data_IF_159648438458
#
_entry.id   IF_159648438458
#
_cell.length_a   1.000
_cell.length_b   1.000
_cell.length_c   1.000
_cell.angle_alpha   90.00
_cell.angle_beta   90.00
_cell.angle_gamma   90.00
#
_symmetry.space_group_name_H-M   'P 1'
#
loop_
_entity.id
_entity.type
_entity.pdbx_description
1 polymer ?
#
# COMPACT_ATOMS: atom_id res chain seq x y z
N UNK A 1 26.33 -32.34 -49.10
CA UNK A 1 26.28 -31.76 -48.09
C UNK A 1 24.92 -31.11 -48.02
N UNK A 2 23.39 -31.48 -46.96
CA UNK A 2 22.31 -31.20 -47.06
C UNK A 2 22.16 -30.14 -46.13
N UNK A 3 21.80 -28.96 -46.44
CA UNK A 3 21.96 -28.11 -45.30
C UNK A 3 20.56 -27.97 -44.31
N UNK A 4 20.75 -27.80 -43.28
CA UNK A 4 20.14 -28.03 -42.17
C UNK A 4 18.74 -27.17 -41.97
N UNK A 5 18.00 -27.35 -41.66
CA UNK A 5 16.52 -26.25 -41.72
C UNK A 5 16.61 -25.77 -40.53
N UNK A 6 16.08 -24.64 -40.24
CA UNK A 6 15.94 -23.47 -38.89
C UNK A 6 14.16 -23.54 -38.29
N UNK A 7 14.32 -24.95 -37.40
CA UNK A 7 13.24 -25.18 -36.94
C UNK A 7 13.78 -26.12 -36.22
N UNK A 8 14.63 -25.02 -34.74
CA UNK A 8 14.94 -25.72 -33.14
C UNK A 8 15.20 -24.96 -32.63
N UNK A 9 14.60 -23.87 -32.66
CA UNK A 9 15.18 -22.73 -31.59
C UNK A 9 14.42 -23.57 -29.87
N UNK A 10 15.50 -24.27 -29.48
CA UNK A 10 15.41 -24.36 -28.34
C UNK A 10 14.29 -23.17 -26.92
N UNK A 11 13.70 -23.76 -26.42
CA UNK A 11 13.48 -22.42 -25.71
C UNK A 11 14.78 -22.08 -24.27
N UNK A 12 14.77 -20.75 -24.07
CA UNK A 12 16.05 -20.15 -24.21
C UNK A 12 15.52 -20.57 -22.56
N UNK A 13 17.14 -21.39 -21.90
CA UNK A 13 16.95 -21.83 -20.43
C UNK A 13 17.00 -20.57 -19.71
N UNK A 14 15.95 -19.65 -19.33
CA UNK A 14 16.22 -18.28 -18.74
C UNK A 14 17.22 -18.94 -16.96
N UNK A 15 18.09 -18.21 -17.12
CA UNK A 15 19.02 -18.41 -16.22
C UNK A 15 17.92 -18.04 -14.84
N UNK A 16 18.51 -18.31 -13.58
CA UNK A 16 17.83 -17.97 -12.63
C UNK A 16 17.77 -16.52 -12.23
N UNK A 17 16.12 -16.14 -12.22
CA UNK A 17 15.82 -14.90 -11.72
C UNK A 17 16.64 -14.43 -10.44
N UNK A 18 17.14 -12.85 -10.66
CA UNK A 18 18.10 -12.15 -9.93
C UNK A 18 17.17 -11.32 -9.50
N UNK A 19 15.99 -10.98 -9.96
CA UNK A 19 14.78 -10.10 -9.59
C UNK A 19 13.70 -10.73 -9.90
N UNK A 20 12.56 -10.33 -8.89
CA UNK A 20 10.94 -10.47 -9.74
C UNK A 20 10.62 -9.97 -10.26
N UNK A 21 9.88 -10.59 -11.53
CA UNK A 21 9.70 -9.67 -12.97
C UNK A 21 8.48 -9.14 -12.92
N UNK A 22 8.83 -8.29 -12.23
CA UNK A 22 7.57 -7.03 -12.49
C UNK A 22 7.64 -6.07 -13.81
N UNK A 23 6.82 -5.53 -14.29
CA UNK A 23 6.75 -4.67 -15.34
C UNK A 23 7.18 -3.52 -14.78
N UNK A 24 7.79 -2.53 -15.73
CA UNK A 24 8.29 -1.18 -15.13
C UNK A 24 7.23 -0.35 -14.62
N UNK A 25 7.59 -0.22 -13.43
CA UNK A 25 6.70 1.14 -12.10
C UNK A 25 6.86 2.43 -13.04
N UNK A 26 5.71 3.14 -13.75
CA UNK A 26 6.09 4.31 -14.22
C UNK A 26 5.04 5.46 -13.18
N UNK A 27 5.40 6.61 -13.32
CA UNK A 27 4.74 8.09 -12.56
C UNK A 27 3.06 7.35 -12.27
N UNK A 28 2.76 7.55 -13.88
CA UNK A 28 1.20 7.35 -14.28
C UNK A 28 0.64 5.97 -13.41
N UNK A 29 1.12 5.23 -13.56
CA UNK A 29 0.63 3.78 -12.38
C UNK A 29 1.04 4.21 -10.91
N UNK A 30 1.82 4.53 -10.49
CA UNK A 30 1.45 5.40 -9.07
C UNK A 30 0.20 6.55 -8.69
N UNK A 31 0.24 7.17 -10.07
CA UNK A 31 -1.17 8.14 -10.01
C UNK A 31 -2.54 7.83 -10.00
N UNK A 32 -2.64 6.63 -10.58
CA UNK A 32 -3.84 6.02 -10.92
C UNK A 32 -4.15 5.15 -9.85
N UNK A 33 -3.59 5.12 -8.59
CA UNK A 33 -3.74 4.69 -7.58
C UNK A 33 -4.55 6.26 -6.29
N UNK A 34 -3.90 7.49 -6.73
CA UNK A 34 -4.33 8.49 -6.16
C UNK A 34 -5.65 9.08 -5.89
N UNK A 35 -6.60 8.27 -4.55
CA UNK A 35 -7.72 8.52 -4.47
C UNK A 35 -8.10 9.87 -5.07
N UNK A 36 -9.67 9.32 -5.54
CA UNK A 36 -10.94 9.83 -5.54
C UNK A 36 -11.76 8.99 -6.13
N UNK A 37 -13.25 8.26 -5.20
CA UNK A 37 -13.83 7.61 -6.01
C UNK A 37 -14.97 6.71 -4.14
N UNK A 38 -16.56 7.42 -4.64
CA UNK A 38 -16.97 8.33 -4.57
C UNK A 38 -18.30 8.67 -3.03
N UNK A 39 -18.08 7.76 -2.71
CA UNK A 39 -18.78 8.38 -1.08
C UNK A 39 -17.66 9.19 0.29
N UNK A 40 -18.42 10.21 0.07
CA UNK A 40 -18.41 11.29 1.08
C UNK A 40 -16.70 11.81 1.39
N UNK A 41 -16.27 11.99 0.24
CA UNK A 41 -14.74 12.74 0.59
C UNK A 41 -14.82 14.46 0.23
N UNK A 42 -14.86 15.42 1.58
CA UNK A 42 -13.93 16.68 1.79
C UNK A 42 -12.92 16.52 0.53
N UNK A 43 -12.63 16.74 -0.47
CA UNK A 43 -11.24 16.95 -1.18
C UNK A 43 -11.25 18.48 -0.61
N UNK A 44 -10.65 18.51 0.45
CA UNK A 44 -9.94 20.35 0.14
C UNK A 44 -8.60 20.15 -0.59
N UNK A 45 -8.19 20.22 -1.29
CA UNK A 45 -7.21 20.60 -2.48
C UNK A 45 -5.98 20.88 -1.50
N UNK A 46 -5.29 20.37 -0.98
CA UNK A 46 -4.64 20.53 0.31
C UNK A 46 -3.58 21.73 -0.17
N UNK A 47 -3.95 22.98 0.84
CA UNK A 47 -2.92 24.65 0.40
C UNK A 47 -1.57 23.64 0.60
N UNK A 48 -0.44 24.32 0.08
CA UNK A 48 0.76 24.22 0.16
C UNK A 48 1.57 24.22 1.72
N UNK A 49 0.53 25.10 2.69
CA UNK A 49 0.99 25.45 3.68
C UNK A 49 0.73 24.26 4.67
N UNK A 50 -0.40 24.04 4.33
CA UNK A 50 -1.04 22.41 4.89
C UNK A 50 0.10 21.57 4.60
N UNK A 51 0.24 21.56 3.57
CA UNK A 51 1.81 20.26 3.12
C UNK A 51 3.03 20.79 3.95
N UNK A 52 3.29 22.02 3.74
CA UNK A 52 4.85 22.05 4.76
C UNK A 52 4.00 22.16 5.85
N UNK A 53 3.30 22.33 6.55
CA UNK A 53 3.27 21.88 7.99
C UNK A 53 3.19 20.48 8.27
N UNK A 54 3.03 19.60 7.54
CA UNK A 54 2.86 18.36 7.35
C UNK A 54 4.21 17.99 7.19
N UNK A 55 4.88 18.58 6.88
CA UNK A 55 6.38 18.46 6.09
C UNK A 55 7.54 18.80 7.32
N UNK A 56 6.95 19.92 8.14
CA UNK A 56 7.73 20.48 9.27
C UNK A 56 8.21 19.20 10.57
N UNK A 57 9.22 19.42 10.38
CA UNK A 57 9.84 18.18 11.64
C UNK A 57 9.30 18.67 13.00
N UNK A 58 8.64 18.14 13.65
CA UNK A 58 7.88 18.40 14.96
C UNK A 58 6.87 18.49 15.40
N UNK A 59 6.36 17.65 16.27
CA UNK A 59 4.77 17.54 16.55
C UNK A 59 4.02 18.89 17.45
N UNK A 60 4.35 20.16 17.02
CA UNK A 60 3.41 21.37 17.23
C UNK A 60 1.78 21.09 16.61
N UNK A 61 0.90 21.13 17.38
CA UNK A 61 -0.24 21.21 16.35
C UNK A 61 -0.94 23.27 17.13
N UNK A 62 -1.52 22.78 15.72
CA UNK A 62 -1.97 24.00 16.26
C UNK A 62 -3.03 24.55 16.74
N UNK A 63 -3.45 25.50 17.86
CA UNK A 63 -4.00 25.80 18.68
C UNK A 63 -6.04 25.74 18.27
N UNK A 64 -6.83 25.55 18.72
CA UNK A 64 -8.22 25.26 18.25
C UNK A 64 -8.73 26.74 19.55
N UNK A 65 -9.47 27.39 18.63
CA UNK A 65 -10.01 28.64 19.46
C UNK A 65 -10.96 28.27 19.91
N UNK A 66 -11.59 26.92 19.18
CA UNK A 66 -13.31 26.28 20.09
C UNK A 66 -12.62 25.49 21.38
N UNK A 67 -11.80 24.87 21.75
CA UNK A 67 -11.43 24.09 22.96
C UNK A 67 -10.41 24.85 23.52
N UNK A 68 -11.32 25.02 24.91
CA UNK A 68 -10.52 25.67 26.28
C UNK A 68 -9.42 24.64 26.60
N UNK A 69 -8.34 24.89 26.95
CA UNK A 69 -7.26 24.09 27.26
C UNK A 69 -7.50 23.56 28.58
N UNK A 70 -8.14 21.98 28.07
CA UNK A 70 -8.12 21.30 29.68
C UNK A 70 -7.22 20.77 30.16
N UNK A 71 -6.92 20.94 31.47
CA UNK A 71 -5.67 20.37 32.02
C UNK A 71 -6.02 18.74 32.63
N UNK A 72 -5.07 18.62 31.49
CA UNK A 72 -4.85 17.00 31.78
C UNK A 72 -4.27 16.55 32.67
N UNK A 73 -4.23 15.71 33.14
CA UNK A 73 -3.26 14.94 34.48
C UNK A 73 -1.73 15.51 34.48
N UNK A 74 -1.68 14.87 32.77
CA UNK A 74 0.05 15.11 32.58
C UNK A 74 0.76 16.56 32.42
N UNK A 75 -0.74 17.76 31.87
CA UNK A 75 -0.23 19.03 32.27
C UNK A 75 -0.24 20.01 33.99
N UNK A 76 -0.95 19.17 34.51
CA UNK A 76 -1.20 19.63 35.71
C UNK A 76 -0.12 18.97 36.67
N UNK A 77 0.52 17.50 36.49
CA UNK A 77 2.09 16.89 36.92
C UNK A 77 3.02 18.02 36.35
N UNK A 78 3.12 18.77 35.53
CA UNK A 78 4.05 19.66 34.32
C UNK A 78 3.82 21.02 35.30
N UNK A 79 2.83 21.53 35.21
CA UNK A 79 2.63 23.13 36.05
C UNK A 79 3.14 23.60 36.57
N UNK A 80 4.40 22.80 37.88
CA UNK A 80 5.03 23.64 39.07
C UNK A 80 6.23 23.04 38.54
N UNK A 81 6.40 22.90 37.02
CA UNK A 81 7.85 22.99 36.43
C UNK A 81 8.10 24.63 36.28
N UNK A 82 9.81 24.94 36.00
CA UNK A 82 9.99 26.45 35.96
C UNK A 82 9.55 26.17 34.34
N UNK A 83 8.77 27.41 33.80
CA UNK A 83 9.26 27.75 32.75
C UNK A 83 10.31 27.76 31.76
N UNK A 84 10.73 27.03 31.31
CA UNK A 84 12.53 27.06 30.55
C UNK A 84 12.33 28.47 29.78
N UNK A 85 12.93 29.62 30.16
CA UNK A 85 12.53 30.73 29.05
C UNK A 85 13.16 30.84 27.41
N UNK A 86 14.00 30.05 27.46
CA UNK A 86 14.76 29.63 26.52
C UNK A 86 13.66 28.54 25.64
N UNK A 87 13.37 27.72 25.60
CA UNK A 87 12.43 27.22 25.33
C UNK A 87 11.16 28.00 24.78
N UNK A 88 10.16 28.86 25.81
CA UNK A 88 9.25 29.57 25.47
C UNK A 88 9.12 30.72 24.32
N UNK A 89 10.89 30.92 24.41
CA UNK A 89 11.25 32.30 23.39
C UNK A 89 11.09 31.46 21.95
N UNK A 90 11.36 30.02 22.06
CA UNK A 90 11.12 29.11 21.00
C UNK A 90 9.90 28.61 20.08
N UNK A 91 9.48 28.86 21.63
CA UNK A 91 7.69 28.36 21.05
C UNK A 91 7.19 29.56 20.09
N UNK A 92 7.30 29.62 18.89
CA UNK A 92 6.15 30.36 18.16
C UNK A 92 4.65 29.36 18.01
N UNK A 93 3.82 30.41 18.17
CA UNK A 93 2.33 29.87 18.45
C UNK A 93 2.02 29.65 17.23
N UNK A 94 2.23 27.53 16.72
CA UNK A 94 1.66 26.59 15.53
C UNK A 94 0.39 27.66 15.32
N UNK A 95 0.22 28.76 14.43
CA UNK A 95 -1.33 29.11 14.06
C UNK A 95 -2.00 28.14 13.10
N UNK A 96 -3.63 27.90 13.06
CA UNK A 96 -3.85 27.16 12.45
C UNK A 96 -4.44 28.29 11.16
N UNK A 97 -4.44 29.69 11.45
CA UNK A 97 -4.20 30.46 10.79
C UNK A 97 -3.81 30.30 9.74
N UNK A 98 -2.54 29.82 9.17
CA UNK A 98 -1.68 29.66 8.25
C UNK A 98 -2.35 28.16 7.22
N UNK A 99 -3.23 28.14 7.39
CA UNK A 99 -4.11 27.01 7.04
C UNK A 99 -5.83 27.29 7.15
N UNK A 100 -6.20 28.15 7.75
CA UNK A 100 -7.53 28.54 8.05
C UNK A 100 -8.43 27.97 7.28
N UNK A 101 -8.62 27.83 6.39
CA UNK A 101 -9.79 27.48 4.97
C UNK A 101 -9.63 26.03 5.17
N UNK A 102 -8.71 25.06 5.31
CA UNK A 102 -8.37 23.79 5.31
C UNK A 102 -9.00 23.67 6.52
N UNK A 103 -8.30 24.00 7.55
CA UNK A 103 -9.05 23.68 8.80
C UNK A 103 -10.57 24.17 8.94
N UNK A 104 -11.34 24.92 8.45
CA UNK A 104 -12.79 25.24 8.72
C UNK A 104 -13.18 24.53 8.02
N UNK A 105 -12.63 23.66 6.90
CA UNK A 105 -13.21 22.71 5.51
C UNK A 105 -13.37 20.92 6.82
N UNK A 106 -11.89 21.12 7.25
CA UNK A 106 -11.41 19.56 8.27
C UNK A 106 -13.27 19.96 9.44
N UNK A 107 -12.95 21.09 9.97
CA UNK A 107 -14.27 20.69 11.22
C UNK A 107 -15.86 20.75 10.31
N UNK A 108 -16.22 21.67 9.53
CA UNK A 108 -17.55 21.23 8.75
C UNK A 108 -17.60 19.78 8.22
N UNK A 109 -16.21 19.42 7.78
CA UNK A 109 -16.28 17.62 7.16
C UNK A 109 -16.71 16.49 8.32
N UNK A 110 -16.09 16.94 9.33
CA UNK A 110 -16.46 15.92 10.50
C UNK A 110 -17.79 15.98 10.88
N UNK A 111 -18.61 17.06 10.79
CA UNK A 111 -19.35 17.66 11.66
C UNK A 111 -20.50 17.01 10.82
N UNK A 112 -20.49 17.25 9.26
CA UNK A 112 -21.27 16.85 8.06
C UNK A 112 -21.41 14.76 7.98
N UNK A 113 -19.97 14.23 8.11
CA UNK A 113 -19.64 12.88 8.22
C UNK A 113 -19.85 11.71 9.46
N UNK A 114 -20.70 12.86 10.36
CA UNK A 114 -21.00 12.31 11.77
C UNK A 114 -20.25 12.51 12.99
N UNK A 115 -19.70 13.10 12.59
CA UNK A 115 -18.78 13.42 14.11
C UNK A 115 -17.49 12.47 14.08
N UNK A 116 -16.95 11.57 13.42
CA UNK A 116 -16.39 11.01 13.75
C UNK A 116 -15.48 10.12 12.01
N UNK A 117 -14.53 10.44 12.02
CA UNK A 117 -14.06 10.53 10.31
C UNK A 117 -12.54 9.34 10.07
N UNK A 118 -11.93 9.19 9.75
CA UNK A 118 -10.57 8.55 9.04
C UNK A 118 -9.89 9.43 8.37
N UNK A 119 -8.63 10.06 8.22
CA UNK A 119 -7.74 10.04 7.51
C UNK A 119 -7.21 9.62 6.37
N UNK A 120 -6.69 10.21 5.19
CA UNK A 120 -5.81 9.83 4.48
C UNK A 120 -5.30 10.42 3.44
N UNK A 121 -4.09 10.59 3.20
CA UNK A 121 -3.78 11.47 1.77
C UNK A 121 -3.82 10.75 0.57
N UNK A 122 -3.81 11.08 -0.82
CA UNK A 122 -3.44 10.36 -1.85
C UNK A 122 -3.75 8.26 -1.99
N UNK A 123 -2.76 8.00 -1.28
CA UNK A 123 -2.08 6.58 -0.94
C UNK A 123 -2.52 5.80 0.30
N UNK A 124 -1.92 7.00 1.51
CA UNK A 124 -1.77 6.25 2.57
C UNK A 124 -3.15 6.60 3.99
N UNK A 125 -3.03 5.79 4.61
CA UNK A 125 -3.52 6.29 5.64
C UNK A 125 -2.94 6.23 6.88
N UNK A 126 -3.02 6.94 8.05
CA UNK A 126 -1.89 7.04 8.98
C UNK A 126 -2.43 5.87 10.54
N UNK A 127 -2.15 4.39 9.48
CA UNK A 127 -2.43 3.07 10.19
C UNK A 127 -1.62 2.92 11.54
N UNK A 128 0.02 3.43 11.25
CA UNK A 128 1.09 3.16 11.87
C UNK A 128 1.02 3.95 13.21
N UNK A 129 0.45 5.23 13.42
CA UNK A 129 0.60 6.21 13.85
C UNK A 129 -0.41 5.74 15.28
N UNK A 130 -1.19 5.09 15.31
CA UNK A 130 -1.94 4.70 16.45
C UNK A 130 -1.72 5.00 17.71
N UNK A 131 -0.47 4.38 17.71
CA UNK A 131 -0.24 4.74 19.39
C UNK A 131 -0.40 6.53 19.63
N UNK A 132 -0.04 6.92 18.76
CA UNK A 132 -0.62 9.04 18.79
C UNK A 132 -1.62 9.26 18.71
N UNK A 133 -2.56 8.25 18.39
CA UNK A 133 -3.91 8.35 18.36
C UNK A 133 -4.60 8.86 19.89
N UNK A 134 -4.97 10.31 20.30
CA UNK A 134 -6.26 10.67 21.64
C UNK A 134 -7.23 9.66 21.69
N UNK A 135 -7.26 8.68 20.81
CA UNK A 135 -8.43 7.86 20.73
C UNK A 135 -8.83 6.76 21.48
N UNK A 136 -7.21 6.02 21.80
CA UNK A 136 -6.74 5.09 22.22
C UNK A 136 -6.90 3.92 21.56
N UNK A 137 -5.87 4.31 20.61
CA UNK A 137 -5.30 3.32 19.61
C UNK A 137 -6.31 2.93 18.37
N UNK A 138 -7.29 4.21 17.84
CA UNK A 138 -8.05 3.96 16.99
C UNK A 138 -7.90 5.31 15.82
N UNK A 139 -7.81 4.65 14.92
CA UNK A 139 -8.14 5.58 13.80
C UNK A 139 -9.09 6.32 13.77
N UNK A 140 -10.00 6.74 14.09
CA UNK A 140 -11.51 8.13 14.23
C UNK A 140 -10.55 8.67 14.88
N UNK A 141 -11.07 9.96 14.66
CA UNK A 141 -10.80 11.76 14.02
C UNK A 141 -12.07 12.25 14.78
N UNK A 142 -11.83 12.76 15.83
CA UNK A 142 -13.39 13.68 15.59
C UNK A 142 -13.07 15.03 16.22
N UNK A 143 -11.62 15.56 16.22
CA UNK A 143 -11.00 17.11 15.92
C UNK A 143 -10.43 17.22 14.76
N UNK A 144 -10.38 18.01 14.14
CA UNK A 144 -9.29 18.22 13.45
C UNK A 144 -7.64 18.49 14.15
N UNK A 145 -7.80 18.43 15.40
CA UNK A 145 -5.76 18.06 16.24
C UNK A 145 -5.76 17.04 15.94
N UNK A 146 -7.05 15.55 15.82
CA UNK A 146 -6.46 14.11 16.28
C UNK A 146 -6.30 14.04 14.88
N UNK A 147 -6.71 14.56 13.50
CA UNK A 147 -6.59 14.47 11.99
C UNK A 147 -4.95 14.73 12.30
N UNK A 148 -4.21 15.82 12.69
CA UNK A 148 -3.19 16.36 12.25
C UNK A 148 -1.82 15.67 13.17
N UNK A 149 -2.50 15.05 14.16
CA UNK A 149 -1.63 14.40 15.31
C UNK A 149 -1.27 13.13 14.38
N UNK A 150 -2.47 12.30 13.84
CA UNK A 150 -2.38 11.35 13.19
C UNK A 150 -0.99 11.36 11.52
N UNK A 151 -1.38 12.07 11.13
CA UNK A 151 -0.59 12.55 9.72
C UNK A 151 0.65 12.95 10.15
N UNK A 152 1.11 14.17 11.11
CA UNK A 152 2.21 14.37 11.31
C UNK A 152 3.45 12.83 12.28
N UNK A 153 2.45 12.53 12.84
CA UNK A 153 2.94 10.58 13.09
C UNK A 153 3.18 9.72 12.20
N UNK A 154 2.86 10.22 11.38
CA UNK A 154 2.58 8.60 10.59
C UNK A 154 3.88 8.75 9.36
N UNK A 155 4.64 7.83 9.37
CA UNK A 155 5.56 6.94 8.66
C UNK A 155 4.96 6.98 7.13
N UNK A 156 3.99 6.39 6.86
CA UNK A 156 2.69 6.19 5.70
C UNK A 156 2.80 7.39 5.40
N UNK A 157 2.51 8.82 5.63
CA UNK A 157 1.62 9.80 5.13
C UNK A 157 3.23 10.29 4.92
N UNK A 158 4.54 10.49 5.79
CA UNK A 158 5.76 10.94 5.08
C UNK A 158 6.24 10.44 3.87
N UNK A 159 6.54 8.97 3.89
CA UNK A 159 6.35 8.55 2.63
C UNK A 159 5.46 8.90 1.52
N UNK A 160 4.33 9.42 1.59
CA UNK A 160 3.63 9.77 0.75
C UNK A 160 4.13 11.08 -0.15
N UNK A 161 4.69 12.26 0.92
CA UNK A 161 5.24 13.34 0.67
C UNK A 161 6.51 13.20 0.26
N UNK A 162 7.16 12.07 0.41
CA UNK A 162 8.58 12.03 -0.02
C UNK A 162 9.08 11.44 -0.89
N UNK A 163 8.50 9.78 -1.00
CA UNK A 163 8.74 8.68 -1.58
C UNK A 163 7.94 8.22 -2.72
N UNK A 164 7.17 8.79 -2.77
CA UNK A 164 5.76 7.97 -3.43
C UNK A 164 6.05 7.73 -4.83
N UNK A 165 7.52 8.06 -5.64
CA UNK A 165 7.37 7.85 -7.08
C UNK A 165 9.10 6.53 -7.04
N UNK A 166 9.53 6.34 -5.78
CA UNK A 166 11.02 6.22 -5.29
C UNK A 166 11.62 4.93 -6.45
N UNK A 167 10.47 4.11 -6.53
CA UNK A 167 10.14 2.75 -7.06
C UNK A 167 9.84 2.58 -8.71
N UNK A 168 10.08 4.22 -8.95
CA UNK A 168 9.55 4.48 -10.78
C UNK A 168 10.56 3.90 -11.55
N UNK A 169 10.58 3.46 -12.63
CA UNK A 169 11.50 2.98 -13.58
C UNK A 169 11.18 4.81 -14.70
N UNK A 170 12.49 5.30 -13.80
CA UNK A 170 13.42 6.33 -15.05
C UNK A 170 13.90 7.13 -14.08
N UNK A 171 15.32 6.55 -13.84
CA UNK A 171 16.01 7.43 -12.22
C UNK A 171 16.99 8.83 -13.04
N UNK A 172 16.58 8.97 -14.41
CA UNK A 172 17.22 10.04 -15.24
C UNK A 172 16.81 11.53 -14.61
N UNK A 173 15.20 11.63 -14.88
CA UNK A 173 14.01 12.20 -14.17
C UNK A 173 13.30 11.72 -13.22
N UNK A 174 13.86 11.44 -11.74
CA UNK A 174 12.55 11.24 -10.90
C UNK A 174 11.66 12.37 -10.84
N UNK A 175 10.07 12.24 -10.78
CA UNK A 175 9.58 12.92 -11.11
C UNK A 175 8.92 13.65 -9.31
N UNK A 176 9.46 14.93 -9.68
CA UNK A 176 9.70 16.21 -8.90
C UNK A 176 7.58 15.55 -7.69
N UNK A 177 8.07 15.65 -6.81
CA UNK A 177 7.06 14.32 -5.50
C UNK A 177 5.97 16.04 -5.63
N UNK A 178 7.18 17.05 -5.32
CA UNK A 178 6.26 18.89 -5.03
C UNK A 178 5.25 19.14 -6.86
N UNK A 179 5.32 18.32 -7.28
CA UNK A 179 4.24 18.44 -8.98
C UNK A 179 3.02 17.66 -8.80
N UNK A 180 2.97 17.11 -7.52
CA UNK A 180 1.78 16.28 -7.18
C UNK A 180 0.28 17.31 -6.63
N UNK A 181 -0.69 17.42 -7.28
CA UNK A 181 -1.92 17.61 -6.57
C UNK A 181 -1.73 16.72 -4.90
N UNK A 182 -1.90 17.04 -3.94
CA UNK A 182 -2.36 16.06 -2.68
C UNK A 182 -3.82 16.39 -2.34
N UNK A 183 -4.54 15.57 -1.87
CA UNK A 183 -5.88 15.47 -1.16
C UNK A 183 -6.16 15.16 -0.05
N UNK A 184 -6.78 15.75 0.87
CA UNK A 184 -6.74 15.09 2.02
C UNK A 184 -7.77 14.76 2.01
N UNK A 185 -8.48 13.37 2.20
CA UNK A 185 -9.19 12.54 2.24
C UNK A 185 -10.43 12.41 3.71
N UNK A 186 -10.97 12.91 3.76
CA UNK A 186 -12.15 12.50 4.99
C UNK A 186 -13.06 11.07 4.70
N UNK A 187 -13.15 10.20 5.57
CA UNK A 187 -14.71 9.38 5.39
C UNK A 187 -14.71 8.98 6.78
N UNK A 188 -16.56 8.64 6.73
CA UNK A 188 -17.10 8.46 8.12
C UNK A 188 -16.02 7.21 8.83
N UNK A 189 -15.99 7.28 9.36
CA UNK A 189 -15.59 6.31 10.72
C UNK A 189 -16.57 4.88 10.72
N UNK A 190 -16.14 4.18 10.33
CA UNK A 190 -17.09 2.90 10.96
C UNK A 190 -16.19 1.54 11.33
N UNK A 191 -16.68 0.73 12.52
CA UNK A 191 -15.50 0.12 12.82
C UNK A 191 -16.45 -1.44 12.12
N UNK A 192 -14.89 -2.11 11.47
CA UNK A 192 -14.37 -3.34 10.68
C UNK A 192 -14.08 -4.32 11.03
N UNK A 193 -14.72 -5.31 11.09
CA UNK A 193 -14.21 -6.47 11.75
C UNK A 193 -13.34 -6.91 10.59
N UNK A 194 -12.33 -6.85 10.84
CA UNK A 194 -10.87 -7.22 10.45
C UNK A 194 -10.84 -8.89 9.77
N UNK A 195 -11.39 -9.27 10.10
CA UNK A 195 -11.53 -10.92 9.76
C UNK A 195 -11.99 -11.10 8.48
N UNK A 196 -13.10 -10.15 8.59
CA UNK A 196 -13.82 -9.88 7.12
C UNK A 196 -13.42 -8.79 5.69
N UNK A 197 -12.08 -8.68 5.98
CA UNK A 197 -10.86 -7.57 5.14
C UNK A 197 -10.21 -8.99 4.36
N UNK A 198 -10.38 -8.78 3.21
CA UNK A 198 -9.69 -9.39 2.07
C UNK A 198 -8.51 -8.54 1.23
N UNK A 199 -7.71 -8.99 0.72
CA UNK A 199 -6.71 -8.08 -0.69
C UNK A 199 -7.11 -9.56 -1.59
N UNK A 200 -7.43 -8.68 -2.73
CA UNK A 200 -7.73 -9.14 -3.91
C UNK A 200 -7.01 -8.96 -4.84
N UNK A 201 -5.93 -9.72 -5.64
CA UNK A 201 -4.96 -9.50 -6.74
C UNK A 201 -5.46 -9.66 -8.15
N UNK A 202 -5.48 -8.72 -9.25
CA UNK A 202 -5.91 -8.96 -10.18
C UNK A 202 -4.58 -8.41 -11.12
N UNK A 203 -4.85 -9.46 -12.24
CA UNK A 203 -3.39 -9.42 -13.15
C UNK A 203 -4.09 -9.62 -14.54
N UNK A 204 -3.71 -9.36 -15.39
CA UNK A 204 -4.34 -8.64 -16.43
C UNK A 204 -5.80 -9.01 -16.84
N UNK A 205 -6.79 -8.13 -16.07
CA UNK A 205 -7.69 -8.02 -15.69
C UNK A 205 -8.67 -9.43 -15.15
N UNK A 206 -7.71 -10.20 -14.76
CA UNK A 206 -8.24 -11.25 -14.19
C UNK A 206 -7.77 -11.47 -12.65
N UNK A 207 -8.58 -11.70 -11.72
CA UNK A 207 -8.39 -12.20 -10.42
C UNK A 207 -7.81 -13.25 -9.71
N UNK A 208 -6.55 -12.96 -9.76
CA UNK A 208 -5.49 -14.60 -9.74
C UNK A 208 -5.40 -14.90 -8.41
N UNK A 209 -5.53 -14.18 -7.44
CA UNK A 209 -5.73 -14.67 -5.59
C UNK A 209 -6.72 -13.54 -4.88
N UNK A 210 -7.27 -14.41 -3.52
CA UNK A 210 -7.80 -13.67 -2.97
C UNK A 210 -7.38 -13.94 -1.41
N UNK A 211 -6.70 -13.25 -0.23
CA UNK A 211 -6.42 -13.77 0.74
C UNK A 211 -6.84 -12.74 1.94
N UNK A 212 -6.51 -12.99 3.11
CA UNK A 212 -7.42 -12.92 4.46
C UNK A 212 -6.48 -11.13 4.95
N UNK A 213 -6.58 -10.39 4.72
CA UNK A 213 -5.90 -9.31 5.09
C UNK A 213 -5.40 -9.36 6.89
N UNK A 214 -5.84 -9.67 7.33
CA UNK A 214 -5.17 -9.80 8.73
C UNK A 214 -5.12 -11.07 8.89
N UNK A 215 -3.78 -11.25 9.56
CA UNK A 215 -2.91 -12.95 10.18
C UNK A 215 -3.47 -13.26 10.86
N UNK A 216 -4.51 -13.07 11.60
CA UNK A 216 -5.49 -13.54 12.56
C UNK A 216 -5.85 -14.87 11.92
N UNK A 217 -5.67 -16.56 12.56
CA UNK A 217 -6.66 -17.09 12.18
C UNK A 217 -8.12 -17.44 12.79
N UNK A 218 -9.24 -17.47 11.85
CA UNK A 218 -10.34 -17.56 11.85
C UNK A 218 -11.08 -18.98 10.92
N UNK A 219 -12.10 -19.22 11.51
CA UNK A 219 -12.54 -20.54 11.23
C UNK A 219 -13.69 -20.45 10.67
N UNK A 220 -13.65 -20.36 9.18
CA UNK A 220 -14.54 -19.77 8.16
C UNK A 220 -15.12 -21.32 7.73
N UNK A 221 -16.88 -21.53 7.68
CA UNK A 221 -17.19 -22.48 6.91
C UNK A 221 -17.10 -22.25 5.82
N UNK A 222 -16.48 -23.40 4.67
CA UNK A 222 -16.36 -23.36 3.21
C UNK A 222 -17.73 -22.92 2.62
N UNK A 223 -18.92 -23.22 3.00
CA UNK A 223 -19.90 -22.48 2.47
C UNK A 223 -19.73 -20.88 2.41
N UNK A 224 -19.47 -20.71 3.84
CA UNK A 224 -18.70 -18.91 3.60
C UNK A 224 -17.69 -18.16 2.58
N UNK A 225 -16.83 -18.75 2.31
CA UNK A 225 -15.55 -18.78 1.81
C UNK A 225 -16.18 -18.80 0.61
N UNK A 226 -17.04 -19.85 -0.10
CA UNK A 226 -17.53 -19.90 -1.50
C UNK A 226 -18.48 -18.69 -1.44
N UNK A 227 -19.20 -18.07 -0.94
CA UNK A 227 -19.94 -17.26 -0.78
C UNK A 227 -19.67 -16.09 -0.94
N UNK A 228 -18.54 -15.68 0.12
CA UNK A 228 -17.04 -14.46 0.32
C UNK A 228 -16.85 -14.23 -1.07
N UNK A 229 -16.25 -15.36 -1.54
CA UNK A 229 -15.47 -15.38 -3.30
C UNK A 229 -16.37 -14.97 -4.34
N UNK A 230 -17.51 -15.35 -4.35
CA UNK A 230 -18.99 -14.90 -5.30
C UNK A 230 -18.73 -13.80 -4.95
N UNK A 231 -19.00 -13.26 -3.76
CA UNK A 231 -19.46 -11.64 -4.00
C UNK A 231 -18.25 -10.73 -4.47
N UNK A 232 -16.77 -11.03 -3.92
CA UNK A 232 -16.01 -10.38 -4.40
C UNK A 232 -15.49 -10.12 -5.93
N UNK A 233 -15.73 -11.61 -6.91
CA UNK A 233 -15.68 -11.61 -8.19
C UNK A 233 -16.70 -11.02 -8.93
N UNK A 234 -17.99 -11.13 -8.30
CA UNK A 234 -19.35 -10.06 -8.76
C UNK A 234 -18.92 -8.92 -8.96
N UNK A 235 -18.49 -8.40 -7.64
CA UNK A 235 -18.18 -6.75 -7.14
C UNK A 235 -16.99 -5.89 -8.74
N UNK A 236 -15.69 -7.16 -8.63
CA UNK A 236 -14.90 -6.78 -9.46
C UNK A 236 -15.48 -6.70 -10.80
N UNK A 237 -16.17 -7.85 -11.33
CA UNK A 237 -16.69 -7.85 -12.71
C UNK A 237 -17.69 -6.77 -12.84
N UNK A 238 -18.56 -6.05 -11.93
CA UNK A 238 -19.19 -4.65 -12.36
C UNK A 238 -19.16 -3.75 -11.98
N UNK A 239 -17.90 -3.56 -11.17
CA UNK A 239 -17.43 -2.41 -10.43
C UNK A 239 -15.98 -2.00 -11.01
N UNK A 240 -14.81 -3.07 -10.95
CA UNK A 240 -13.70 -2.33 -11.02
C UNK A 240 -13.09 -2.88 -12.44
N UNK A 241 -13.13 -4.06 -13.54
CA UNK A 241 -13.00 -4.30 -14.39
C UNK A 241 -12.73 -3.98 -15.44
N UNK A 242 -13.49 -3.27 -16.09
CA UNK A 242 -13.69 -2.38 -16.79
C UNK A 242 -13.21 -0.66 -16.49
N UNK A 243 -13.37 -0.43 -15.12
CA UNK A 243 -13.69 1.54 -14.91
C UNK A 243 -12.08 1.54 -14.51
N UNK A 244 -11.26 0.62 -13.91
CA UNK A 244 -10.06 1.06 -13.36
C UNK A 244 -8.60 1.51 -14.70
N UNK A 245 -8.31 1.89 -14.77
CA UNK A 245 -7.23 2.18 -15.15
C UNK A 245 -5.98 1.19 -16.01
N UNK A 246 -5.47 0.19 -14.98
CA UNK A 246 -4.22 -0.38 -14.66
C UNK A 246 -4.92 -2.23 -14.68
N UNK A 247 -4.29 -2.96 -15.98
CA UNK A 247 -4.80 -3.94 -16.16
C UNK A 247 -4.62 -4.97 -14.84
N UNK A 248 -3.61 -4.74 -13.90
CA UNK A 248 -3.12 -5.13 -12.92
C UNK A 248 -2.81 -4.53 -11.77
N UNK A 249 -3.34 -4.75 -10.33
CA UNK A 249 -3.05 -4.13 -9.28
C UNK A 249 -4.01 -4.94 -8.22
N UNK A 250 -3.54 -4.68 -7.09
CA UNK A 250 -4.46 -5.27 -5.73
C UNK A 250 -5.21 -4.25 -5.13
N UNK A 251 -6.62 -4.70 -4.80
CA UNK A 251 -7.45 -4.04 -3.86
C UNK A 251 -7.95 -4.66 -2.88
N UNK A 252 -8.30 -3.75 -2.10
CA UNK A 252 -8.99 -4.55 -0.41
C UNK A 252 -10.24 -3.97 -0.46
N UNK A 253 -11.30 -5.25 0.22
CA UNK A 253 -12.48 -5.25 0.48
C UNK A 253 -12.99 -5.54 1.60
N UNK A 254 -13.90 -5.16 2.35
CA UNK A 254 -14.55 -5.46 3.43
C UNK A 254 -15.64 -6.26 3.30
N UNK A 255 -16.27 -7.15 3.89
CA UNK A 255 -18.03 -8.00 3.57
C UNK A 255 -18.38 -7.89 5.04
N UNK A 256 -19.16 -6.44 5.86
CA UNK A 256 -20.12 -6.67 6.62
C UNK A 256 -20.88 -7.76 6.60
N UNK A 257 -21.19 -7.87 8.06
CA UNK A 257 -22.61 -8.68 8.12
C UNK A 257 -23.99 -8.14 7.50
N UNK A 258 -24.25 -9.29 7.06
CA UNK A 258 -24.58 -10.78 6.86
C UNK A 258 -23.49 -11.01 5.38
N UNK A 259 -22.69 -10.56 4.92
CA UNK A 259 -21.76 -10.80 3.61
C UNK A 259 -22.32 -10.68 2.34
N UNK A 260 -23.07 -9.97 2.16
CA UNK A 260 -23.85 -10.07 0.74
C UNK A 260 -23.55 -8.79 0.23
N UNK A 261 -22.86 -7.62 1.00
CA UNK A 261 -22.11 -6.80 0.26
C UNK A 261 -20.65 -6.45 0.23
N UNK A 262 -19.97 -5.98 -0.66
CA UNK A 262 -18.56 -5.79 -0.76
C UNK A 262 -18.77 -4.44 -0.44
N UNK A 263 -17.47 -3.94 0.32
CA UNK A 263 -16.87 -2.41 0.01
C UNK A 263 -16.05 -2.19 -0.33
N UNK A 264 -15.49 -1.59 -1.21
CA UNK A 264 -13.82 -1.29 -1.28
C UNK A 264 -13.39 -0.12 -0.51
N UNK A 265 -12.21 -0.47 0.14
CA UNK A 265 -11.73 -0.20 1.44
C UNK A 265 -10.43 0.82 0.57
N UNK A 266 -9.89 -0.03 -0.61
CA UNK A 266 -8.41 0.49 -0.35
C UNK A 266 -7.75 -0.16 -2.26
N UNK A 267 -7.03 0.46 -3.27
CA UNK A 267 -6.60 -0.24 -4.57
C UNK A 267 -5.40 0.05 -4.17
N UNK A 268 -4.25 -0.87 -4.40
CA UNK A 268 -2.53 -0.72 -4.28
C UNK A 268 -2.12 -1.14 -5.73
N UNK A 269 -0.80 -0.33 -5.91
CA UNK A 269 -0.09 -0.65 -6.89
C UNK A 269 0.28 -1.66 -7.53
N UNK A 270 -0.02 -2.97 -8.57
CA UNK A 270 0.61 -3.95 -9.11
C UNK A 270 2.25 -3.60 -9.03
N UNK A 271 2.81 -3.53 -7.66
CA UNK A 271 4.49 -3.54 -7.42
C UNK A 271 4.97 -3.81 -6.21
N UNK A 272 6.29 -4.30 -6.45
CA UNK A 272 6.66 -4.62 -4.91
C UNK A 272 6.54 -4.18 -3.37
N UNK A 273 6.21 -2.72 -3.73
CA UNK A 273 5.62 -2.21 -2.45
C UNK A 273 4.61 -2.52 -1.63
N UNK A 274 3.46 -2.86 -2.85
CA UNK A 274 2.59 -3.25 -1.72
C UNK A 274 2.54 -5.12 -1.63
N UNK A 275 2.03 -5.25 -0.31
CA UNK A 275 2.39 -6.19 0.84
C UNK A 275 1.50 -7.63 0.28
N UNK A 276 2.06 -8.40 -0.42
CA UNK A 276 1.65 -9.77 -0.88
C UNK A 276 0.69 -10.68 0.08
N UNK A 277 1.00 -10.35 1.29
CA UNK A 277 0.20 -11.13 2.25
C UNK A 277 0.56 -12.63 2.55
N UNK A 278 -0.45 -13.65 2.18
CA UNK A 278 -0.49 -14.76 2.25
C UNK A 278 0.48 -14.98 1.18
N UNK A 279 0.61 -14.26 0.68
CA UNK A 279 0.88 -14.86 -1.39
C UNK A 279 2.57 -14.63 -1.61
N UNK A 280 3.74 -14.93 -2.12
CA UNK A 280 4.64 -14.34 -2.36
C UNK A 280 4.33 -13.57 -3.56
N UNK A 281 4.83 -12.59 -4.13
CA UNK A 281 5.02 -11.97 -5.55
C UNK A 281 5.39 -12.93 -6.22
N UNK A 282 6.54 -13.75 -6.38
CA UNK A 282 7.07 -14.50 -7.39
C UNK A 282 5.97 -15.34 -8.01
N UNK A 283 5.13 -16.13 -7.03
CA UNK A 283 3.97 -16.86 -7.60
C UNK A 283 2.81 -15.91 -8.17
N UNK A 284 2.37 -14.68 -7.51
CA UNK A 284 1.55 -13.93 -8.12
C UNK A 284 1.83 -13.57 -9.56
N UNK A 285 3.32 -13.45 -10.04
CA UNK A 285 3.98 -12.93 -11.43
C UNK A 285 4.02 -13.91 -11.98
N UNK A 286 4.24 -15.29 -11.60
CA UNK A 286 4.11 -16.82 -12.55
C UNK A 286 3.06 -17.36 -12.57
N UNK A 287 2.07 -17.30 -11.96
CA UNK A 287 0.62 -18.36 -11.89
C UNK A 287 0.21 -18.21 -13.83
N UNK A 288 -0.16 -18.86 -13.89
CA UNK A 288 -0.99 -19.25 -15.07
C UNK A 288 -2.06 -18.59 -15.31
N UNK A 289 -2.45 -17.92 -16.17
CA UNK A 289 -3.88 -16.91 -16.64
C UNK A 289 -4.44 -18.10 -17.89
N UNK A 290 -5.71 -17.96 -17.96
CA UNK A 290 -6.28 -18.64 -19.46
C UNK A 290 -5.68 -17.89 -20.17
N UNK A 291 -5.36 -18.43 -21.12
CA UNK A 291 -5.52 -17.68 -22.46
C UNK A 291 -6.54 -16.82 -22.87
N UNK A 292 -5.97 -15.68 -23.15
CA UNK A 292 -7.18 -15.04 -24.37
C UNK A 292 -7.91 -15.73 -25.57
N UNK A 293 -9.22 -16.12 -25.54
CA UNK A 293 -9.66 -16.63 -26.13
C UNK A 293 -9.80 -15.35 -27.38
N UNK A 294 -8.66 -15.51 -28.71
CA UNK A 294 -8.68 -14.74 -29.85
C UNK A 294 -9.94 -14.76 -30.93
N UNK A 295 -10.75 -14.20 -30.42
CA UNK A 295 -12.23 -14.14 -31.02
C UNK A 295 -13.28 -12.92 -30.75
N UNK A 296 -12.65 -11.51 -31.34
CA UNK A 296 -13.75 -11.09 -32.12
C UNK A 296 -13.36 -9.92 -32.69
N UNK A 297 -12.88 -9.86 -34.43
CA UNK A 297 -13.19 -8.59 -35.48
C UNK A 297 -12.31 -7.01 -35.03
N UNK A 298 -11.28 -6.93 -35.78
CA UNK A 298 -10.87 -6.08 -36.25
C UNK A 298 -10.36 -5.70 -38.14
N UNK A 299 -11.53 -5.13 -38.42
CA UNK A 299 -11.11 -5.03 -40.28
C UNK A 299 -10.59 -3.77 -40.31
N UNK A 300 -9.08 -3.97 -40.52
CA UNK A 300 -8.56 -3.28 -41.53
C UNK A 300 -7.22 -3.57 -41.98
N UNK A 301 -6.91 -3.48 -43.58
CA UNK A 301 -6.38 -4.23 -44.57
C UNK A 301 -5.04 -4.29 -44.27
N UNK A 302 -4.20 -4.91 -44.62
CA UNK A 302 -3.41 -5.37 -45.95
C UNK A 302 -2.10 -6.47 -45.23
N UNK A 303 -1.14 -6.95 -46.17
CA UNK A 303 -1.41 -7.61 -47.30
C UNK A 303 -1.49 -9.11 -47.68
N UNK A 304 -2.08 -9.95 -48.59
CA UNK A 304 -2.18 -11.09 -49.01
C UNK A 304 -0.95 -11.53 -49.60
N UNK A 305 -0.50 -13.16 -48.88
CA UNK A 305 0.52 -13.87 -49.37
C UNK A 305 -0.15 -15.58 -49.31
N UNK A 306 0.32 -16.35 -50.58
CA UNK A 306 -0.85 -16.72 -51.24
C UNK A 306 -1.06 -18.28 -50.99
N UNK A 307 -2.15 -18.38 -51.39
CA UNK A 307 -2.57 -19.72 -51.46
C UNK A 307 -1.61 -20.90 -51.99
N UNK A 308 -1.20 -22.12 -51.78
CA UNK A 308 -0.92 -23.26 -52.35
C UNK A 308 -1.26 -24.68 -51.77
N UNK A 309 -2.83 -24.89 -52.30
CA UNK A 309 -2.72 -26.11 -52.54
C UNK A 309 -2.12 -27.57 -51.95
N UNK A 310 -3.02 -27.88 -51.19
CA UNK A 310 -3.47 -29.29 -51.10
C UNK A 310 -3.08 -30.54 -50.53
N UNK A 311 -3.90 -31.32 -49.68
CA UNK A 311 -3.42 -32.95 -49.27
C UNK A 311 -1.75 -33.29 -48.57
N UNK A 312 -2.44 -33.27 -46.97
CA UNK A 312 -2.16 -34.66 -46.69
C UNK A 312 -2.64 -34.89 -45.20
N UNK A 313 -3.17 -35.93 -45.14
CA UNK A 313 -3.67 -36.82 -43.98
C UNK A 313 -4.25 -35.93 -42.37
N UNK A 314 -5.47 -36.02 -42.18
CA UNK A 314 -6.04 -35.89 -41.25
C UNK A 314 -5.53 -37.56 -40.31
N UNK A 315 -4.42 -37.35 -39.20
CA UNK A 315 -4.54 -37.73 -37.58
C UNK A 315 -5.82 -37.68 -36.73
N UNK A 316 -6.99 -38.34 -36.98
CA UNK A 316 -8.10 -37.85 -36.41
C UNK A 316 -7.29 -38.76 -34.64
N UNK A 317 -7.03 -37.76 -33.73
CA UNK A 317 -7.21 -37.82 -32.45
C UNK A 317 -7.88 -37.17 -31.81
N UNK A 318 -9.12 -38.28 -31.46
CA UNK A 318 -10.26 -37.75 -30.45
C UNK A 318 -9.68 -37.01 -29.50
N UNK A 319 -9.72 -35.95 -29.49
CA UNK A 319 -9.34 -35.33 -28.20
C UNK A 319 -10.88 -34.86 -27.70
N UNK A 320 -10.40 -36.12 -26.59
CA UNK A 320 -12.02 -36.25 -25.84
C UNK A 320 -12.18 -34.93 -24.96
N UNK A 321 -13.37 -34.11 -25.25
CA UNK A 321 -13.70 -33.08 -24.41
C UNK A 321 -13.11 -32.24 -23.30
N UNK A 322 -11.78 -32.09 -23.23
CA UNK A 322 -11.17 -31.50 -21.90
C UNK A 322 -12.23 -29.96 -21.41
N UNK A 323 -13.40 -29.99 -21.40
CA UNK A 323 -14.01 -29.02 -20.56
C UNK A 323 -13.03 -28.30 -20.31
N UNK A 324 -12.73 -27.13 -20.65
CA UNK A 324 -11.26 -25.96 -19.68
C UNK A 324 -12.47 -25.56 -18.70
N UNK A 325 -11.54 -26.45 -17.78
CA UNK A 325 -12.62 -25.88 -16.22
C UNK A 325 -12.57 -24.59 -16.27
N UNK A 326 -13.32 -23.63 -15.77
CA UNK A 326 -13.33 -21.84 -15.94
C UNK A 326 -11.90 -21.97 -14.71
N UNK A 327 -11.16 -21.04 -15.05
CA UNK A 327 -10.04 -20.62 -14.08
C UNK A 327 -10.77 -20.08 -12.85
N UNK A 328 -10.27 -20.21 -11.68
CA UNK A 328 -10.55 -20.19 -10.60
C UNK A 328 -9.18 -19.78 -9.82
N UNK A 329 -9.59 -18.32 -9.09
CA UNK A 329 -8.91 -17.79 -8.38
C UNK A 329 -8.47 -18.14 -7.09
N UNK A 330 -6.83 -18.45 -6.85
CA UNK A 330 -7.09 -19.06 -5.20
C UNK A 330 -7.36 -18.44 -4.20
N UNK A 331 -7.91 -18.89 -3.19
CA UNK A 331 -8.54 -18.42 -1.72
C UNK A 331 -7.69 -18.87 -0.36
N UNK A 332 -7.06 -18.50 -0.46
CA UNK A 332 -5.77 -18.38 1.12
C UNK A 332 -6.12 -17.61 2.46
N UNK A 333 -6.80 -18.50 3.32
CA UNK A 333 -6.82 -18.01 5.09
C UNK A 333 -6.27 -18.44 5.47
N UNK A 334 -5.51 -17.65 6.92
CA UNK A 334 -4.87 -18.32 7.81
C UNK A 334 -4.93 -19.72 8.57
N UNK A 335 -4.12 -20.72 8.52
CA UNK A 335 -4.85 -21.84 9.01
C UNK A 335 -4.59 -22.18 10.78
N UNK A 336 -5.31 -22.66 11.03
CA UNK A 336 -5.19 -23.09 12.45
C UNK A 336 -3.87 -23.23 13.03
N UNK A 337 -2.84 -24.26 12.52
CA UNK A 337 -1.64 -24.79 12.45
C UNK A 337 -0.55 -23.63 11.73
N UNK A 338 -0.79 -22.84 11.23
CA UNK A 338 0.45 -21.97 10.62
C UNK A 338 0.88 -21.13 12.12
N UNK A 339 2.39 -21.14 11.61
CA UNK A 339 3.55 -20.30 13.24
C UNK A 339 3.20 -18.94 12.79
N UNK A 340 2.78 -18.53 11.94
CA UNK A 340 2.54 -17.51 11.29
C UNK A 340 1.38 -16.76 11.87
N UNK A 341 0.54 -17.18 12.48
CA UNK A 341 -1.04 -16.80 13.07
C UNK A 341 -0.95 -16.48 14.51
N UNK A 342 0.40 -16.91 15.00
CA UNK A 342 0.59 -16.93 16.33
C UNK A 342 1.94 -16.07 16.80
N UNK A 343 2.45 -15.60 15.51
CA UNK A 343 3.58 -14.47 16.00
C UNK A 343 2.74 -12.87 16.46
N UNK A 344 2.53 -13.33 17.37
CA UNK A 344 1.83 -11.64 18.80
C UNK A 344 3.10 -10.92 19.14
N UNK A 345 4.30 -11.20 18.01
CA UNK A 345 5.35 -9.85 18.66
C UNK A 345 5.90 -8.88 17.45
N UNK A 346 5.13 -8.90 15.99
CA UNK A 346 6.01 -7.89 15.44
C UNK A 346 4.30 -6.70 14.82
N UNK A 347 4.74 -5.71 15.30
CA UNK A 347 3.77 -4.38 15.41
C UNK A 347 3.42 -4.64 13.33
N UNK A 348 1.64 -4.53 13.04
CA UNK A 348 1.25 -4.99 11.85
C UNK A 348 1.52 -4.20 10.73
N UNK A 349 2.70 -3.40 10.67
CA UNK A 349 3.48 -1.71 10.34
C UNK A 349 4.63 -1.82 10.54
N UNK A 350 5.14 -2.44 9.86
CA UNK A 350 7.26 -2.76 10.39
C UNK A 350 7.03 -2.11 8.22
N UNK A 351 7.25 -1.72 8.44
CA UNK A 351 7.42 -1.48 6.80
C UNK A 351 9.20 -1.34 6.51
N UNK A 352 9.80 -1.38 7.81
CA UNK A 352 11.29 -1.26 7.96
C UNK A 352 11.66 -2.45 8.98
N UNK A 353 11.48 -3.68 8.64
CA UNK A 353 12.22 -4.59 9.41
C UNK A 353 13.58 -4.35 9.39
N UNK A 354 14.04 -3.37 10.20
CA UNK A 354 15.21 -2.86 10.38
C UNK A 354 16.17 -2.44 9.33
N UNK A 355 17.10 -1.28 9.40
CA UNK A 355 17.86 -0.46 8.76
C UNK A 355 18.76 -1.58 8.32
N UNK A 356 18.90 -1.04 6.45
CA UNK A 356 19.49 -2.60 6.17
C UNK A 356 21.01 -3.01 6.70
N UNK A 357 21.62 -2.19 7.01
CA UNK A 357 23.16 -2.10 8.17
C UNK A 357 22.56 -3.33 8.79
N UNK A 358 21.59 -3.23 9.88
CA UNK A 358 21.39 -4.24 10.98
C UNK A 358 20.85 -5.61 10.15
N UNK A 359 20.45 -5.52 9.08
CA UNK A 359 19.79 -6.72 8.42
C UNK A 359 21.26 -7.63 7.73
N UNK A 360 21.98 -6.92 7.00
CA UNK A 360 23.47 -7.00 6.99
C UNK A 360 24.42 -7.24 8.04
N UNK A 361 23.96 -7.06 9.24
CA UNK A 361 25.39 -7.19 10.30
C UNK A 361 24.42 -9.12 10.86
N UNK A 362 23.33 -8.97 10.65
CA UNK A 362 22.52 -10.36 11.03
C UNK A 362 23.12 -11.05 10.16
N UNK A 363 23.32 -11.03 9.22
CA UNK A 363 24.31 -11.87 8.15
C UNK A 363 25.60 -12.39 8.57
N UNK A 364 26.37 -11.27 8.37
CA UNK A 364 27.73 -11.27 8.58
C UNK A 364 28.29 -11.41 10.03
N UNK A 365 27.41 -11.84 10.90
CA UNK A 365 27.64 -12.55 12.54
C UNK A 365 28.65 -11.46 13.68
N UNK A 366 28.83 -12.03 14.69
CA UNK A 366 29.19 -11.10 15.52
C UNK A 366 30.14 -9.92 15.97
N UNK A 367 30.99 -9.73 15.11
CA UNK A 367 31.44 -8.86 14.71
C UNK A 367 31.03 -7.68 14.39
N UNK A 368 30.30 -7.56 13.34
CA UNK A 368 29.52 -6.82 12.79
C UNK A 368 28.37 -6.20 13.68
N UNK A 369 27.76 -7.02 14.78
CA UNK A 369 26.76 -6.45 15.65
C UNK A 369 28.21 -5.85 16.89
N UNK A 370 29.10 -5.84 16.63
CA UNK A 370 30.15 -4.61 18.29
C UNK A 370 30.65 -3.67 17.04
N UNK A 371 30.23 -3.44 16.30
CA UNK A 371 30.76 -2.37 15.46
C UNK A 371 29.39 -1.14 15.58
N UNK A 372 27.96 -2.28 15.33
CA UNK A 372 26.76 -1.35 15.23
C UNK A 372 26.57 -1.10 16.60
N UNK A 373 26.55 -2.11 17.64
CA UNK A 373 26.42 -1.45 18.49
C UNK A 373 27.04 -0.49 19.90
N UNK A 374 28.75 -0.57 19.10
CA UNK A 374 29.64 0.62 19.70
C UNK A 374 29.46 1.99 19.19
N UNK A 375 28.64 2.13 17.77
CA UNK A 375 28.17 3.05 17.20
C UNK A 375 26.87 4.16 17.64
N UNK A 376 25.96 3.14 18.15
CA UNK A 376 24.66 3.25 18.88
C UNK A 376 25.47 3.84 20.44
N UNK A 377 26.31 3.55 20.75
CA UNK A 377 26.28 4.07 22.22
C UNK A 377 27.07 5.08 22.34
N UNK A 378 28.04 5.34 21.18
CA UNK A 378 28.47 6.54 20.99
C UNK A 378 27.39 7.66 20.71
N UNK A 379 26.47 7.67 20.17
CA UNK A 379 25.38 8.23 19.25
C UNK A 379 24.48 8.48 20.76
N UNK A 380 24.04 7.60 21.44
CA UNK A 380 23.73 7.96 22.89
C UNK A 380 24.60 8.92 23.65
N UNK A 381 25.87 8.77 24.06
CA UNK A 381 26.75 9.96 24.68
C UNK A 381 26.89 11.28 24.09
N UNK A 382 25.99 11.64 22.69
CA UNK A 382 26.20 13.06 22.23
C UNK A 382 27.37 13.00 21.14
N UNK A 383 28.82 12.22 21.25
CA UNK A 383 29.70 11.94 20.47
C UNK A 383 28.96 12.06 18.33
N UNK A 384 29.67 13.48 18.54
CA UNK A 384 29.65 13.69 16.85
C UNK A 384 30.72 12.41 15.83
N UNK A 385 30.15 11.42 15.30
CA UNK A 385 30.82 10.66 14.18
C UNK A 385 31.86 11.49 13.08
N UNK A 386 32.87 11.45 13.47
CA UNK A 386 34.16 12.13 12.33
C UNK A 386 33.31 10.49 10.72
N UNK A 387 32.95 11.08 9.88
CA UNK A 387 33.26 10.47 8.83
C UNK A 387 34.35 10.87 7.60
N UNK A 388 35.83 10.53 8.98
CA UNK A 388 37.20 10.51 7.75
C UNK A 388 38.05 9.27 8.37
N UNK A 389 37.68 8.29 7.80
CA UNK A 389 38.48 6.99 7.45
C UNK A 389 38.18 6.32 6.39
N UNK A 390 37.82 6.32 4.94
CA UNK A 390 37.69 5.33 4.52
C UNK A 390 38.77 5.90 3.03
N UNK A 391 40.22 5.82 3.61
CA UNK A 391 41.11 5.69 2.50
C UNK A 391 42.34 5.12 2.95
N UNK A 392 42.74 3.60 2.77
CA UNK A 392 43.85 3.04 2.99
C UNK A 392 43.84 2.44 1.78
N UNK A 393 43.84 2.36 0.35
CA UNK A 393 45.31 2.24 -0.42
C UNK A 393 45.50 0.51 -0.48
N UNK A 394 45.70 0.19 -1.65
CA UNK A 394 46.46 -1.58 -2.14
C UNK A 394 45.42 -2.91 -2.29
#
# INVERSE_FOLDING_TARGET
>A
MPGVDPAMIAPEDEGPLERLPFPPVTKQHILNYTAPQPSAVASSHSQPRFLDDLREAGLRLPDDDDQPYEETEWSAANADKPADPEFEAQAQPNDASAFADVHSVIKSTIAELGGSVVPKLNWSAPKDALHMALSKNSIACQTPQDIYLLLKSSIFVTHDLEHAFDDCANPEHPPFIRDIEYTLVLRPYFKINTSFEFRVFVRDRTIVGICQRELKHVDYSPELLNKIQTEIEDFYESKLKDSFPDPSFAFDVYLPEPHDKVRLIDINPWAQRTDPLLFSWLELLTMSLPKPLLGQGDTSESPALPERSAEEEATDTEDEGVEELPFKAEFRVVKKDDPEAYNFGTAPYSAHKLPKEVVDAGEEGGEAWRVIMERWEKLGRGEAVDDSDDSVDE
#
